data_IF_406778179819
#
_entry.id   IF_406778179819
#
_cell.length_a   1.000
_cell.length_b   1.000
_cell.length_c   1.000
_cell.angle_alpha   90.00
_cell.angle_beta   90.00
_cell.angle_gamma   90.00
#
_symmetry.space_group_name_H-M   'P 1'
#
loop_
_entity.id
_entity.type
_entity.pdbx_description
1 polymer ?
#
# COMPACT_ATOMS: atom_id res chain seq x y z
N UNK A 1 -21.95 -41.84 7.94
CA UNK A 1 -23.38 -40.44 7.83
C UNK A 1 -22.38 -39.43 8.64
N UNK A 2 -21.84 -38.37 7.77
CA UNK A 2 -21.63 -37.23 8.58
C UNK A 2 -21.97 -36.25 9.21
N UNK A 3 -22.78 -35.41 9.99
CA UNK A 3 -23.88 -34.99 10.50
C UNK A 3 -23.71 -33.42 9.46
N UNK A 4 -24.55 -33.38 9.12
CA UNK A 4 -25.19 -32.04 8.27
C UNK A 4 -24.42 -30.89 8.17
N UNK A 5 -24.18 -30.24 9.69
CA UNK A 5 -23.62 -29.15 10.00
C UNK A 5 -22.45 -29.03 10.10
N UNK A 6 -21.69 -30.38 10.32
CA UNK A 6 -20.31 -30.12 9.58
C UNK A 6 -19.96 -30.59 8.45
N UNK A 7 -20.30 -30.30 7.60
CA UNK A 7 -20.09 -29.81 5.74
C UNK A 7 -20.08 -28.33 5.97
N UNK A 8 -21.34 -27.86 6.76
CA UNK A 8 -21.73 -26.64 6.27
C UNK A 8 -20.94 -25.45 7.36
N UNK A 9 -20.05 -25.99 8.46
CA UNK A 9 -19.07 -25.86 9.07
C UNK A 9 -17.97 -25.82 7.80
N UNK A 10 -17.13 -26.81 7.55
CA UNK A 10 -16.37 -27.17 6.90
C UNK A 10 -16.19 -26.06 5.45
N UNK A 11 -17.35 -25.93 5.11
CA UNK A 11 -17.80 -24.88 3.51
C UNK A 11 -17.73 -23.01 4.29
N UNK A 12 -18.10 -23.00 5.22
CA UNK A 12 -17.60 -21.67 6.13
C UNK A 12 -16.18 -20.98 6.09
N UNK A 13 -15.08 -22.34 7.01
CA UNK A 13 -13.74 -22.42 6.73
C UNK A 13 -13.22 -22.06 5.91
N UNK A 14 -13.90 -22.92 4.43
CA UNK A 14 -13.07 -22.20 2.99
C UNK A 14 -13.41 -21.07 2.57
N UNK A 15 -14.41 -21.01 2.63
CA UNK A 15 -15.26 -19.28 2.08
C UNK A 15 -14.59 -18.38 3.46
N UNK A 16 -14.29 -18.46 4.78
CA UNK A 16 -13.07 -17.40 5.24
C UNK A 16 -12.07 -17.83 4.82
N UNK A 17 -10.83 -18.84 4.46
CA UNK A 17 -9.41 -18.97 4.20
C UNK A 17 -9.63 -18.38 2.70
N UNK A 18 -10.69 -18.27 1.65
CA UNK A 18 -10.48 -17.85 0.42
C UNK A 18 -10.65 -16.02 0.22
N UNK A 19 -11.52 -15.62 1.47
CA UNK A 19 -11.60 -14.43 1.63
C UNK A 19 -10.49 -14.01 2.50
N UNK A 20 -9.41 -14.61 3.50
CA UNK A 20 -8.41 -13.88 3.87
C UNK A 20 -7.43 -14.38 2.88
N UNK A 21 -6.99 -15.18 1.95
CA UNK A 21 -6.09 -15.11 0.91
C UNK A 21 -6.20 -14.33 -0.25
N UNK A 22 -7.23 -13.74 -0.37
CA UNK A 22 -7.90 -12.68 -1.27
C UNK A 22 -7.29 -11.32 -0.79
N UNK A 23 -7.26 -11.09 0.57
CA UNK A 23 -7.57 -9.69 1.20
C UNK A 23 -5.83 -9.69 1.61
N UNK A 24 -5.23 -10.87 1.83
CA UNK A 24 -3.60 -11.42 2.46
C UNK A 24 -2.40 -11.53 1.89
N UNK A 25 -2.68 -12.49 0.73
CA UNK A 25 -1.40 -13.00 -0.02
C UNK A 25 -1.14 -11.89 -1.47
N UNK A 26 -2.45 -11.14 -1.58
CA UNK A 26 -2.08 -9.93 -2.19
C UNK A 26 -1.34 -8.50 -1.66
N UNK A 27 -1.12 -8.83 0.26
CA UNK A 27 -1.06 -7.73 0.65
C UNK A 27 0.61 -7.47 0.79
N UNK A 28 1.28 -7.37 0.10
CA UNK A 28 2.84 -7.64 -0.19
C UNK A 28 2.79 -7.25 -1.87
N UNK A 29 2.18 -7.48 -2.59
CA UNK A 29 2.23 -7.12 -3.78
C UNK A 29 1.40 -5.65 -4.07
N UNK A 30 0.08 -5.73 -3.17
CA UNK A 30 -0.12 -4.33 -2.89
C UNK A 30 0.71 -3.17 -2.08
N UNK A 31 1.09 -3.86 -1.01
CA UNK A 31 1.58 -2.99 -0.68
C UNK A 31 3.03 -2.07 -1.04
N UNK A 32 3.63 -2.74 -2.20
CA UNK A 32 4.41 -2.48 -3.11
C UNK A 32 4.02 -1.48 -4.42
N UNK A 33 2.81 -2.07 -4.49
CA UNK A 33 1.87 -1.44 -5.01
C UNK A 33 2.26 0.45 -5.08
N UNK A 34 1.49 0.43 -3.57
CA UNK A 34 0.99 1.50 -2.66
C UNK A 34 2.18 1.96 -2.28
N UNK A 35 3.50 1.53 -2.25
CA UNK A 35 4.38 2.16 -1.60
C UNK A 35 5.16 3.12 -3.30
N UNK A 36 4.70 2.70 -4.74
CA UNK A 36 4.94 3.12 -5.54
C UNK A 36 3.91 4.36 -5.67
N UNK A 37 2.91 4.42 -5.79
CA UNK A 37 1.88 5.50 -5.75
C UNK A 37 2.18 6.28 -4.55
N UNK A 38 2.16 6.44 -3.38
CA UNK A 38 2.71 6.81 -2.59
C UNK A 38 4.13 7.85 -2.97
N UNK A 39 5.12 7.35 -3.33
CA UNK A 39 6.28 7.72 -3.67
C UNK A 39 5.66 9.42 -4.83
N UNK A 40 4.82 8.78 -5.82
CA UNK A 40 4.53 9.48 -6.83
C UNK A 40 3.55 10.24 -6.78
N UNK A 41 3.05 10.40 -5.38
CA UNK A 41 2.06 11.47 -4.92
C UNK A 41 3.16 12.39 -3.95
N UNK A 42 4.16 11.67 -3.10
CA UNK A 42 4.99 12.60 -2.53
C UNK A 42 5.69 13.65 -3.22
N UNK A 43 6.23 13.34 -4.91
CA UNK A 43 7.06 13.79 -5.52
C UNK A 43 6.25 15.06 -6.22
N UNK A 44 4.81 14.74 -6.65
CA UNK A 44 3.88 16.04 -7.34
C UNK A 44 3.28 16.45 -6.14
N UNK A 45 3.25 16.73 -4.92
CA UNK A 45 2.94 17.41 -4.05
C UNK A 45 4.50 18.38 -3.54
N UNK A 46 5.40 17.79 -3.64
CA UNK A 46 6.56 18.25 -3.41
C UNK A 46 7.12 19.69 -4.51
N UNK A 47 7.29 19.06 -5.40
CA UNK A 47 7.13 19.99 -6.93
C UNK A 47 6.34 20.65 -6.82
N UNK A 48 5.00 20.83 -6.24
CA UNK A 48 3.90 21.87 -6.59
C UNK A 48 4.00 22.52 -5.08
N UNK A 49 4.81 22.62 -4.41
CA UNK A 49 4.96 23.86 -3.08
C UNK A 49 5.86 24.97 -3.70
N UNK A 50 5.80 26.04 -3.18
CA UNK A 50 7.17 27.04 -3.34
C UNK A 50 8.41 26.85 -3.12
N UNK A 51 9.25 27.62 -3.24
CA UNK A 51 10.31 27.82 -2.29
C UNK A 51 10.77 27.86 -1.49
N UNK A 52 9.82 28.77 -0.69
CA UNK A 52 9.93 29.08 0.54
C UNK A 52 9.47 27.51 1.07
N UNK A 53 8.36 27.45 0.96
CA UNK A 53 7.60 26.31 1.73
C UNK A 53 8.61 24.76 1.71
N UNK A 54 9.43 24.68 0.70
CA UNK A 54 10.59 23.52 0.59
C UNK A 54 11.41 24.05 1.26
N UNK A 55 12.09 25.42 1.39
CA UNK A 55 12.98 25.84 2.34
C UNK A 55 12.39 25.76 3.99
N UNK A 56 11.69 26.04 4.13
CA UNK A 56 11.07 25.91 5.26
C UNK A 56 10.88 24.23 5.83
N UNK A 57 11.27 23.55 4.98
CA UNK A 57 11.12 21.99 5.18
C UNK A 57 12.50 21.65 5.13
N UNK A 58 13.68 22.25 4.64
CA UNK A 58 15.23 22.45 4.54
C UNK A 58 15.01 21.24 3.01
N UNK A 59 14.29 21.60 1.86
CA UNK A 59 14.62 20.66 1.20
C UNK A 59 14.75 21.45 -0.38
N UNK A 60 15.96 21.65 -1.12
CA UNK A 60 15.81 22.28 -2.23
C UNK A 60 14.98 21.43 -3.33
N UNK A 61 14.92 22.74 -4.54
CA UNK A 61 14.17 21.72 -5.70
C UNK A 61 15.04 20.34 -6.32
N UNK A 62 16.36 20.64 -6.34
CA UNK A 62 17.05 20.09 -6.71
C UNK A 62 16.73 18.65 -6.00
N UNK A 63 16.92 18.45 -4.87
CA UNK A 63 16.79 17.54 -3.97
C UNK A 63 15.43 16.54 -4.31
N UNK A 64 14.48 17.44 -4.69
CA UNK A 64 12.75 16.75 -4.25
C UNK A 64 13.23 14.93 -4.74
N UNK A 65 13.39 14.69 -6.26
CA UNK A 65 14.04 13.41 -6.81
C UNK A 65 14.45 12.83 -5.69
N UNK A 66 15.78 13.00 -5.33
CA UNK A 66 16.87 12.24 -4.31
C UNK A 66 15.98 12.18 -3.45
N UNK A 67 14.84 12.87 -2.39
CA UNK A 67 14.13 12.55 -1.17
C UNK A 67 13.19 11.53 -1.11
N UNK A 68 12.93 11.70 -2.72
CA UNK A 68 11.61 10.77 -2.77
C UNK A 68 11.96 9.44 -3.57
N UNK A 69 12.85 9.33 -4.48
CA UNK A 69 13.50 7.94 -4.82
C UNK A 69 14.73 7.71 -4.54
N UNK A 70 15.56 8.50 -4.00
CA UNK A 70 17.31 7.99 -3.24
C UNK A 70 16.76 7.54 -2.18
N UNK A 71 16.81 6.33 -1.97
CA UNK A 71 17.27 5.33 -0.74
C UNK A 71 18.70 6.05 -0.10
#
# INVERSE_FOLDING_TARGET
MIPHTAKEIDMFGKMFAVMVHTFVGDAAIVKKMQDMQQRRVDYWQLKNLSDNQLKDMGISRGEIYHKVYGG
#
